data_IF_791107628747
#
_entry.id   IF_791107628747
#
_cell.length_a   1.000
_cell.length_b   1.000
_cell.length_c   1.000
_cell.angle_alpha   90.00
_cell.angle_beta   90.00
_cell.angle_gamma   90.00
#
_symmetry.space_group_name_H-M   'P 1'
#
loop_
_entity.id
_entity.type
_entity.pdbx_description
1 polymer ?
#
# COMPACT_ATOMS: atom_id res chain seq x y z
N UNK A 1 10.72 -10.44 -12.29
CA UNK A 1 10.61 -9.00 -12.47
C UNK A 1 11.24 -7.77 -13.01
N UNK A 2 10.53 -7.06 -13.86
CA UNK A 2 11.06 -6.68 -14.49
C UNK A 2 11.27 -4.69 -13.74
N UNK A 3 12.73 -4.20 -13.21
CA UNK A 3 12.31 -3.85 -12.10
C UNK A 3 11.87 -1.89 -12.44
N UNK A 4 12.05 -1.43 -14.15
CA UNK A 4 11.06 -0.42 -14.39
C UNK A 4 9.72 -0.64 -14.64
N UNK A 5 9.34 -1.25 -14.28
CA UNK A 5 8.06 -1.35 -14.29
C UNK A 5 7.03 -2.45 -13.24
N UNK A 6 6.57 -1.67 -12.46
CA UNK A 6 5.86 -2.19 -10.94
C UNK A 6 4.51 -2.27 -11.48
N UNK A 7 3.86 -3.29 -12.52
CA UNK A 7 2.43 -3.30 -12.99
C UNK A 7 1.38 -4.05 -11.54
N UNK A 8 2.02 -4.30 -10.40
CA UNK A 8 1.77 -5.09 -9.40
C UNK A 8 0.89 -4.46 -8.57
N UNK A 9 1.39 -2.90 -8.05
CA UNK A 9 0.83 -1.86 -7.18
C UNK A 9 1.82 -2.30 -6.11
N UNK A 10 2.97 -2.42 -6.09
CA UNK A 10 4.20 -2.15 -4.76
C UNK A 10 4.88 -1.55 -5.46
N UNK A 11 5.44 -0.35 -4.38
CA UNK A 11 6.50 0.90 -4.53
C UNK A 11 8.30 0.09 -4.16
N UNK A 12 7.92 -0.93 -3.53
CA UNK A 12 9.03 -1.18 -3.22
C UNK A 12 9.16 -3.22 -3.11
N UNK A 13 10.20 -3.45 -3.95
CA UNK A 13 10.06 -5.36 -3.36
C UNK A 13 11.58 -5.43 -2.53
N UNK A 14 11.15 -5.93 -1.15
CA UNK A 14 12.70 -6.54 -0.81
C UNK A 14 12.54 -8.10 0.01
N UNK A 15 13.62 -8.69 -0.14
CA UNK A 15 14.64 -9.77 0.20
C UNK A 15 15.08 -10.00 0.97
N UNK A 16 14.84 -10.75 2.54
CA UNK A 16 15.81 -11.21 3.61
C UNK A 16 15.51 -12.80 3.58
N UNK A 17 16.64 -13.06 3.93
CA UNK A 17 16.34 -14.84 4.05
C UNK A 17 15.55 -15.42 3.47
N UNK A 18 15.71 -14.85 2.25
CA UNK A 18 14.90 -15.79 1.19
C UNK A 18 13.04 -15.74 1.43
N UNK A 19 12.96 -14.61 1.93
CA UNK A 19 11.47 -13.98 2.44
C UNK A 19 11.78 -12.58 1.49
N UNK A 20 10.11 -12.73 0.65
CA UNK A 20 10.08 -11.77 -0.15
C UNK A 20 9.03 -11.13 0.13
N UNK A 21 9.50 -9.66 -0.19
CA UNK A 21 8.10 -8.44 0.69
C UNK A 21 7.82 -7.50 -0.41
N UNK A 22 6.60 -7.72 -0.96
CA UNK A 22 6.15 -6.26 -2.01
C UNK A 22 5.16 -5.56 -1.37
N UNK A 23 5.88 -4.18 -1.22
CA UNK A 23 5.52 -3.10 -0.01
C UNK A 23 5.00 -1.99 -1.00
N UNK A 24 3.35 -2.13 -0.74
CA UNK A 24 2.51 -0.75 -1.10
C UNK A 24 2.95 0.33 0.11
N UNK A 25 3.67 1.42 -0.48
CA UNK A 25 3.65 2.68 0.40
C UNK A 25 2.85 4.16 0.12
N UNK A 26 2.09 3.94 1.08
CA UNK A 26 1.47 5.29 1.23
C UNK A 26 0.92 6.48 2.14
N UNK A 27 0.67 7.70 1.72
CA UNK A 27 0.77 8.78 2.46
C UNK A 27 -0.57 9.66 2.84
N UNK A 28 -0.40 10.36 4.16
CA UNK A 28 -1.46 11.40 4.43
C UNK A 28 -0.76 12.11 4.90
N UNK A 29 -1.71 13.68 5.02
CA UNK A 29 -1.43 14.29 5.58
C UNK A 29 -1.92 14.17 7.30
N UNK A 30 -0.86 14.22 8.37
CA UNK A 30 -1.79 14.65 9.29
C UNK A 30 -3.19 15.00 9.71
N UNK A 31 -3.90 14.25 10.20
CA UNK A 31 -5.26 14.95 10.55
C UNK A 31 -6.43 14.67 9.29
N UNK A 32 -6.14 13.77 8.13
CA UNK A 32 -7.27 13.57 7.09
C UNK A 32 -8.01 12.94 7.19
N UNK A 33 -9.50 13.70 6.82
CA UNK A 33 -10.40 13.71 6.89
C UNK A 33 -10.78 11.92 6.63
N UNK A 34 -9.65 11.05 5.87
CA UNK A 34 -10.08 9.94 5.35
C UNK A 34 -9.54 9.18 6.43
N UNK A 35 -10.50 7.79 6.60
CA UNK A 35 -10.35 6.87 7.74
C UNK A 35 -9.65 5.58 7.60
N UNK A 36 -9.43 5.84 5.86
CA UNK A 36 -8.85 4.51 5.04
C UNK A 36 -8.30 4.21 3.87
N UNK A 37 -7.32 3.84 3.81
CA UNK A 37 -6.30 3.55 2.47
C UNK A 37 -6.85 2.58 1.65
N UNK A 38 -7.42 2.55 0.31
CA UNK A 38 -7.17 1.75 -0.68
C UNK A 38 -6.05 0.35 -1.21
N UNK A 39 -6.61 -0.67 -0.78
CA UNK A 39 -5.12 -1.60 -0.53
C UNK A 39 -5.16 -2.10 -2.45
N UNK A 40 -4.05 -2.57 -3.13
CA UNK A 40 -3.94 -2.95 -4.52
C UNK A 40 -4.41 -4.38 -4.52
N UNK A 41 -5.37 -4.67 -4.83
CA UNK A 41 -5.81 -6.25 -4.91
C UNK A 41 -4.84 -7.07 -5.30
N UNK A 42 -3.67 -6.80 -6.39
CA UNK A 42 -3.06 -7.44 -6.63
C UNK A 42 -1.79 -7.70 -5.83
N UNK A 43 -1.79 -6.69 -5.00
CA UNK A 43 -0.58 -6.94 -3.45
C UNK A 43 -1.07 -7.59 -2.67
N UNK A 44 -2.80 -7.69 -2.18
CA UNK A 44 -3.50 -9.02 -1.58
C UNK A 44 -3.30 -10.49 -1.66
N UNK A 45 -2.68 -11.00 -2.97
CA UNK A 45 -2.68 -12.14 -3.58
C UNK A 45 -1.00 -12.59 -3.35
N UNK A 46 0.03 -11.87 -3.07
CA UNK A 46 1.24 -11.79 -3.04
C UNK A 46 1.96 -12.14 -2.16
N UNK A 47 2.30 -13.51 -1.92
CA UNK A 47 3.19 -13.96 -0.86
C UNK A 47 4.29 -12.65 0.53
N UNK A 48 3.64 -12.47 1.36
CA UNK A 48 4.03 -11.48 2.23
C UNK A 48 3.70 -9.94 1.84
N UNK A 49 2.84 -9.66 1.00
CA UNK A 49 2.34 -8.36 0.72
C UNK A 49 2.24 -7.42 1.34
N UNK A 50 2.44 -6.05 1.95
CA UNK A 50 1.77 -5.44 2.94
C UNK A 50 1.81 -3.91 2.45
N UNK A 51 1.67 -3.04 3.00
CA UNK A 51 0.86 -1.68 3.01
C UNK A 51 2.06 -0.93 4.38
N UNK A 52 2.70 0.11 4.01
CA UNK A 52 3.20 0.96 4.95
C UNK A 52 2.99 2.19 4.86
N UNK A 53 1.79 2.59 5.86
CA UNK A 53 0.89 3.90 5.48
C UNK A 53 1.84 5.13 6.35
N UNK A 54 2.37 6.36 5.99
CA UNK A 54 3.10 7.38 6.50
C UNK A 54 2.69 8.51 6.58
N UNK A 55 2.23 9.08 7.84
CA UNK A 55 1.50 10.59 8.00
C UNK A 55 2.83 11.57 7.75
N UNK A 56 2.52 12.79 7.27
CA UNK A 56 3.51 13.70 7.53
C UNK A 56 2.96 15.08 7.41
N UNK A 57 3.31 15.73 8.63
CA UNK A 57 2.92 17.49 8.41
C UNK A 57 2.80 17.96 7.11
N UNK A 58 2.11 18.79 6.70
CA UNK A 58 1.81 19.74 5.54
C UNK A 58 2.45 20.56 5.11
N UNK A 59 3.49 21.61 6.13
CA UNK A 59 3.53 22.31 5.88
C UNK A 59 5.34 22.21 6.33
N UNK A 60 5.69 21.22 7.26
CA UNK A 60 7.30 20.93 7.69
C UNK A 60 7.39 19.92 6.83
N UNK A 61 6.99 18.61 5.92
CA UNK A 61 6.94 17.88 5.94
C UNK A 61 7.67 16.58 6.17
N UNK A 62 7.48 17.02 8.05
CA UNK A 62 8.05 16.11 8.80
C UNK A 62 7.32 14.72 8.60
N UNK A 63 7.63 13.85 9.23
CA UNK A 63 6.94 12.38 9.23
C UNK A 63 6.72 12.60 10.71
N UNK A 64 5.43 11.84 11.06
CA UNK A 64 4.30 11.92 12.22
C UNK A 64 4.10 10.47 12.49
N UNK A 65 3.61 9.66 12.05
CA UNK A 65 3.07 8.30 12.55
C UNK A 65 3.91 7.32 11.31
N UNK A 66 3.97 5.80 11.68
CA UNK A 66 3.87 4.78 10.64
C UNK A 66 3.08 3.76 11.06
N UNK A 67 2.08 3.13 10.03
CA UNK A 67 1.05 2.53 10.10
C UNK A 67 1.32 1.23 9.41
N UNK A 68 1.35 -0.33 9.84
CA UNK A 68 1.41 -0.87 8.98
C UNK A 68 0.36 -1.92 8.70
N UNK A 69 -0.11 -2.72 7.70
CA UNK A 69 -0.67 -3.21 6.90
C UNK A 69 -0.08 -4.69 6.41
N UNK A 70 0.26 -5.75 7.24
CA UNK A 70 0.65 -6.91 6.23
C UNK A 70 0.73 -8.26 7.37
N UNK A 71 0.44 -9.56 6.88
CA UNK A 71 0.47 -10.76 7.40
C UNK A 71 2.03 -11.47 7.39
N UNK A 72 1.97 -12.56 8.15
CA UNK A 72 3.25 -13.26 8.48
C UNK A 72 3.97 -13.22 7.38
N UNK A 73 5.65 -13.33 7.26
CA UNK A 73 6.46 -14.12 6.43
C UNK A 73 5.89 -14.89 5.80
N UNK A 74 5.89 -15.13 3.98
CA UNK A 74 5.25 -15.67 3.25
C UNK A 74 3.73 -16.21 3.03
N UNK A 75 3.54 -15.49 3.95
CA UNK A 75 1.37 -15.62 3.88
C UNK A 75 1.04 -14.71 3.00
N UNK A 76 -0.09 -14.76 2.52
CA UNK A 76 -0.83 -13.43 1.65
C UNK A 76 -1.61 -12.57 2.32
N UNK A 77 -2.04 -11.64 1.93
CA UNK A 77 -2.87 -10.25 2.95
C UNK A 77 -3.89 -11.08 3.70
N UNK A 78 -4.71 -10.80 4.66
CA UNK A 78 -6.19 -11.34 5.14
C UNK A 78 -6.83 -10.15 5.61
N UNK A 79 -7.38 -10.46 5.90
CA UNK A 79 -8.70 -9.20 6.47
C UNK A 79 -9.23 -8.73 5.74
N UNK A 80 -8.73 -8.91 4.18
CA UNK A 80 -9.59 -7.85 2.99
C UNK A 80 -11.03 -8.18 2.88
N UNK A 81 -11.28 -9.48 3.10
CA UNK A 81 -12.33 -10.28 2.55
C UNK A 81 -14.09 -9.59 2.65
N UNK A 82 -13.86 -8.74 3.51
CA UNK A 82 -15.38 -7.85 3.95
C UNK A 82 -14.84 -6.81 3.15
N UNK A 83 -14.02 -6.13 2.82
CA UNK A 83 -13.95 -4.45 2.66
C UNK A 83 -14.23 -4.84 1.08
N UNK A 84 -14.78 -2.89 0.58
CA UNK A 84 -15.18 -2.98 -0.30
C UNK A 84 -14.27 -2.71 -1.45
N UNK A 85 -14.59 -3.49 -3.17
CA UNK A 85 -13.49 -2.93 -3.43
C UNK A 85 -13.60 -1.88 -4.27
N UNK A 86 -12.96 -0.88 -4.29
CA UNK A 86 -12.91 0.49 -4.92
C UNK A 86 -12.85 0.10 -6.26
N UNK A 87 -13.75 1.45 -6.94
CA UNK A 87 -13.77 1.32 -8.79
C UNK A 87 -12.92 2.44 -8.92
N UNK A 88 -12.09 2.31 -9.85
CA UNK A 88 -11.59 3.24 -10.43
C UNK A 88 -11.97 3.96 -11.04
N UNK A 89 -12.82 5.83 -10.65
CA UNK A 89 -13.10 6.55 -11.29
C UNK A 89 -11.79 7.34 -11.98
N UNK A 90 -11.21 6.71 -12.86
CA UNK A 90 -10.58 7.59 -13.88
C UNK A 90 -11.69 8.73 -14.06
N UNK A 91 -11.20 9.97 -14.17
CA UNK A 91 -11.89 11.64 -14.68
C UNK A 91 -11.50 11.28 -16.05
N UNK A 92 -13.11 10.98 -16.84
CA UNK A 92 -12.33 11.53 -18.66
C UNK A 92 -11.49 12.37 -18.49
N UNK A 93 -10.95 12.81 -19.62
CA UNK A 93 -10.56 13.32 -20.56
C UNK A 93 -10.38 14.91 -20.16
N UNK A 94 -11.79 15.13 -19.97
CA UNK A 94 -12.61 16.32 -19.19
C UNK A 94 -12.52 16.66 -17.68
N UNK A 95 -12.53 16.21 -17.21
CA UNK A 95 -12.15 15.97 -15.47
C UNK A 95 -12.99 15.15 -15.13
#
# INVERSE_FOLDING_TARGET
MKPEVDNAGCDIVLEENSVVRHIQLKTSKFGAKKSGQNVNIRLANKPSGCIVWIEFDEHTLELCSFYFFGSEAGQPLTGLENTKVAKHTKGNAEG
#
